data_IF_485067004949
#
_entry.id   IF_485067004949
#
_cell.length_a   1.000
_cell.length_b   1.000
_cell.length_c   1.000
_cell.angle_alpha   90.00
_cell.angle_beta   90.00
_cell.angle_gamma   90.00
#
_symmetry.space_group_name_H-M   'P 1'
#
loop_
_entity.id
_entity.type
_entity.pdbx_description
1 polymer ?
#
# COMPACT_ATOMS: atom_id res chain seq x y z
N UNK A 1 45.88 1.59 -2.20
CA UNK A 1 46.19 1.10 -2.96
C UNK A 1 45.82 -0.08 -2.61
N UNK A 2 44.43 -0.68 -3.06
CA UNK A 2 44.19 -2.08 -3.16
C UNK A 2 44.45 -3.30 -2.70
N UNK A 3 43.31 -4.78 -2.60
CA UNK A 3 42.07 -4.12 -3.49
C UNK A 3 41.84 -5.65 -2.40
N UNK A 4 40.18 -6.03 -2.35
CA UNK A 4 39.57 -7.13 -2.70
C UNK A 4 39.74 -7.92 -1.28
N UNK A 5 38.77 -9.12 -0.74
CA UNK A 5 37.25 -9.38 -1.06
C UNK A 5 37.40 -10.69 0.11
N UNK A 6 36.35 -10.46 0.84
CA UNK A 6 35.26 -11.73 0.67
C UNK A 6 35.12 -11.87 2.36
N UNK A 7 33.86 -13.00 2.63
CA UNK A 7 33.48 -13.69 3.54
C UNK A 7 32.96 -13.04 5.01
N UNK A 8 31.98 -12.55 5.18
CA UNK A 8 31.05 -13.65 6.70
C UNK A 8 29.70 -13.37 6.59
N UNK A 9 28.96 -13.95 5.83
CA UNK A 9 27.50 -13.52 6.42
C UNK A 9 27.39 -14.77 7.86
N UNK A 10 26.60 -14.22 8.45
CA UNK A 10 25.28 -14.82 9.31
C UNK A 10 25.90 -14.46 10.90
N UNK A 11 24.57 -14.09 11.14
CA UNK A 11 23.72 -14.28 12.74
C UNK A 11 24.13 -13.12 13.53
N UNK A 12 23.62 -11.89 13.37
CA UNK A 12 22.72 -11.25 14.37
C UNK A 12 21.22 -11.66 14.52
N UNK A 13 20.73 -11.67 16.00
CA UNK A 13 19.58 -12.06 16.16
C UNK A 13 18.80 -11.32 17.22
N UNK A 14 18.15 -10.08 16.36
CA UNK A 14 17.69 -8.95 17.10
C UNK A 14 16.74 -9.47 17.69
N UNK A 15 16.54 -10.17 19.39
CA UNK A 15 15.62 -9.93 20.37
C UNK A 15 15.11 -9.18 21.27
N UNK A 16 15.00 -7.68 20.66
CA UNK A 16 14.17 -6.75 21.55
C UNK A 16 13.27 -6.10 21.30
N UNK A 17 12.43 -6.78 22.24
CA UNK A 17 11.20 -6.55 22.83
C UNK A 17 11.32 -4.97 23.35
N UNK A 18 10.29 -3.93 22.87
CA UNK A 18 10.33 -3.11 23.62
C UNK A 18 8.77 -2.40 23.28
N UNK A 19 7.94 -2.51 24.78
CA UNK A 19 6.39 -2.24 24.49
C UNK A 19 6.59 -0.95 24.67
N UNK A 20 6.01 -0.02 24.11
CA UNK A 20 4.94 1.37 24.52
C UNK A 20 4.29 1.56 23.25
N UNK A 21 2.63 1.15 23.35
CA UNK A 21 1.72 1.95 23.80
C UNK A 21 1.01 2.79 22.66
N UNK A 22 -0.60 2.25 22.49
CA UNK A 22 -1.25 2.99 21.81
C UNK A 22 -2.92 2.32 21.45
N UNK A 23 -3.57 2.26 21.91
CA UNK A 23 -4.90 2.55 21.40
C UNK A 23 -5.03 1.22 20.00
N UNK A 24 -5.73 0.58 20.34
CA UNK A 24 -7.49 -0.04 20.13
C UNK A 24 -7.68 -0.64 20.62
N UNK A 25 -9.57 -0.69 20.19
CA UNK A 25 -10.73 -1.23 21.22
C UNK A 25 -11.22 -2.99 20.35
N UNK A 26 -10.38 -3.64 21.30
CA UNK A 26 -11.77 -4.89 20.49
C UNK A 26 -11.49 -6.13 21.65
N UNK A 27 -12.31 -6.92 21.11
CA UNK A 27 -13.45 -7.58 22.09
C UNK A 27 -12.87 -9.18 21.87
N UNK A 28 -12.21 -9.75 23.14
CA UNK A 28 -11.62 -10.87 23.01
C UNK A 28 -11.69 -11.51 24.93
N UNK A 29 -12.79 -12.12 24.72
CA UNK A 29 -12.88 -12.92 26.30
C UNK A 29 -11.90 -14.23 25.80
N UNK A 30 -10.86 -14.14 26.41
CA UNK A 30 -10.38 -14.95 26.41
C UNK A 30 -9.59 -15.61 27.89
N UNK A 31 -10.96 -16.50 28.04
CA UNK A 31 -10.87 -16.95 29.46
C UNK A 31 -9.55 -17.98 29.31
N UNK A 32 -8.98 -18.11 29.85
CA UNK A 32 -7.73 -19.72 30.45
C UNK A 32 -8.56 -19.85 31.53
N UNK A 33 -8.95 -20.98 31.07
CA UNK A 33 -9.05 -22.39 32.43
C UNK A 33 -8.48 -23.97 31.66
N UNK A 34 -7.21 -23.66 32.21
CA UNK A 34 -6.44 -25.63 32.25
C UNK A 34 -6.98 -25.76 33.27
N UNK A 35 -7.74 -27.09 32.85
CA UNK A 35 -8.40 -28.16 33.31
C UNK A 35 -7.54 -29.11 32.79
N UNK A 36 -6.28 -30.02 33.85
CA UNK A 36 -6.14 -31.05 33.51
C UNK A 36 -7.46 -31.63 33.97
N UNK A 37 -8.45 -32.67 33.82
CA UNK A 37 -8.62 -34.09 33.71
C UNK A 37 -8.04 -34.91 32.97
N UNK A 38 -7.85 -35.98 33.61
CA UNK A 38 -7.40 -37.57 33.79
C UNK A 38 -8.40 -38.05 33.33
N UNK A 39 -8.22 -39.05 31.92
CA UNK A 39 -8.87 -40.41 31.41
C UNK A 39 -8.53 -41.02 30.31
N UNK A 40 -7.42 -41.76 31.14
CA UNK A 40 -7.06 -43.17 30.18
C UNK A 40 -7.42 -43.39 28.41
N UNK A 41 -6.14 -43.68 28.40
CA UNK A 41 -6.27 -44.99 26.82
C UNK A 41 -6.84 -45.32 25.62
N UNK A 42 -5.39 -44.58 24.72
CA UNK A 42 -5.13 -45.14 23.75
C UNK A 42 -3.82 -45.33 22.92
N UNK A 43 -3.57 -46.66 23.42
CA UNK A 43 -2.44 -47.44 22.87
C UNK A 43 -2.34 -47.37 21.21
N UNK A 44 -1.43 -46.80 21.25
CA UNK A 44 -0.53 -47.93 20.36
C UNK A 44 0.86 -46.81 19.80
N UNK A 45 2.19 -47.43 20.32
CA UNK A 45 3.39 -47.49 19.56
C UNK A 45 3.50 -47.60 18.53
N UNK A 46 4.59 -46.70 17.99
CA UNK A 46 5.66 -46.95 16.79
C UNK A 46 6.55 -46.00 16.57
N UNK A 47 7.41 -45.48 17.25
CA UNK A 47 8.66 -44.93 16.37
C UNK A 47 9.74 -45.93 16.37
N UNK A 48 9.97 -46.27 14.89
CA UNK A 48 11.15 -46.98 14.52
C UNK A 48 11.90 -46.13 13.35
N UNK A 49 12.86 -45.98 13.77
CA UNK A 49 14.43 -45.24 13.17
C UNK A 49 14.79 -46.33 12.46
N UNK A 50 14.85 -46.54 11.02
CA UNK A 50 16.32 -46.97 10.14
C UNK A 50 16.46 -46.71 8.93
N UNK A 51 17.34 -45.60 8.72
CA UNK A 51 18.39 -45.48 8.04
C UNK A 51 18.16 -46.57 6.15
N UNK A 52 18.92 -45.63 5.74
CA UNK A 52 19.53 -45.87 4.27
C UNK A 52 18.31 -45.63 3.02
N UNK A 53 19.35 -45.13 2.48
CA UNK A 53 19.14 -44.88 0.24
C UNK A 53 19.47 -43.02 0.48
N UNK A 54 20.50 -42.80 0.00
CA UNK A 54 20.86 -41.88 -0.75
C UNK A 54 21.09 -43.04 -2.10
N UNK A 55 20.27 -42.72 -2.81
CA UNK A 55 20.11 -43.09 -4.36
C UNK A 55 19.93 -41.59 -5.26
N UNK A 56 20.93 -40.89 -6.04
CA UNK A 56 21.13 -40.37 -6.69
C UNK A 56 21.14 -40.77 -8.20
N UNK A 57 19.88 -40.72 -8.70
CA UNK A 57 19.38 -40.85 -9.74
C UNK A 57 19.71 -39.29 -10.86
N UNK A 58 20.69 -39.38 -11.34
CA UNK A 58 20.78 -38.45 -12.57
C UNK A 58 19.60 -38.99 -13.38
N UNK A 59 19.11 -38.20 -14.19
CA UNK A 59 18.62 -38.63 -15.51
C UNK A 59 18.43 -37.14 -16.46
N UNK A 60 19.53 -37.18 -17.33
CA UNK A 60 19.55 -36.47 -18.52
C UNK A 60 18.19 -37.14 -19.29
N UNK A 61 17.62 -36.31 -19.74
CA UNK A 61 16.06 -37.26 -20.64
C UNK A 61 15.29 -36.06 -21.11
N UNK A 62 15.20 -35.20 -21.75
CA UNK A 62 14.50 -34.31 -22.50
C UNK A 62 12.82 -34.76 -21.97
N UNK A 63 11.91 -34.89 -21.45
CA UNK A 63 10.97 -34.87 -21.69
C UNK A 63 9.82 -33.49 -21.45
N UNK A 64 9.27 -33.34 -23.16
CA UNK A 64 8.46 -32.31 -22.57
C UNK A 64 6.87 -31.78 -22.27
N UNK A 65 7.05 -32.03 -20.81
CA UNK A 65 5.95 -31.33 -19.88
C UNK A 65 5.79 -30.20 -19.66
N UNK A 66 5.65 -28.90 -20.63
CA UNK A 66 5.24 -26.91 -20.02
C UNK A 66 4.77 -27.26 -19.30
N UNK A 67 5.51 -27.47 -17.89
CA UNK A 67 5.11 -26.11 -16.69
C UNK A 67 5.81 -25.16 -17.25
N UNK A 68 4.86 -24.17 -17.75
CA UNK A 68 5.14 -22.66 -17.72
C UNK A 68 4.57 -22.90 -16.11
N UNK A 69 5.78 -22.33 -15.62
CA UNK A 69 5.59 -21.13 -14.57
C UNK A 69 5.21 -19.74 -15.05
N UNK A 70 3.67 -20.09 -15.12
CA UNK A 70 3.09 -18.95 -15.21
C UNK A 70 3.27 -17.99 -13.52
N UNK A 71 4.40 -17.71 -12.98
CA UNK A 71 4.52 -16.56 -12.32
C UNK A 71 3.66 -15.54 -13.07
N UNK A 72 2.21 -15.61 -12.94
CA UNK A 72 1.50 -14.27 -12.87
C UNK A 72 1.91 -13.31 -11.59
N UNK A 73 2.99 -13.04 -11.82
CA UNK A 73 3.24 -11.76 -11.58
C UNK A 73 2.35 -10.80 -11.63
N UNK A 74 1.84 -10.28 -11.12
CA UNK A 74 0.54 -9.37 -11.37
C UNK A 74 -1.21 -10.18 -10.96
N UNK A 75 -1.45 -10.24 -9.85
CA UNK A 75 -2.61 -9.35 -9.35
C UNK A 75 -2.41 -7.93 -10.42
N UNK A 76 -2.64 -8.34 -11.60
CA UNK A 76 -3.47 -7.34 -11.88
C UNK A 76 -4.82 -6.79 -11.22
N UNK A 77 -4.68 -5.87 -9.84
CA UNK A 77 -5.50 -5.15 -9.73
C UNK A 77 -6.25 -4.52 -10.74
N UNK A 78 -7.24 -5.17 -11.20
CA UNK A 78 -8.10 -4.41 -12.62
C UNK A 78 -8.29 -3.42 -12.53
N UNK A 79 -7.61 -2.56 -13.47
CA UNK A 79 -7.84 -0.77 -13.54
C UNK A 79 -9.34 -0.24 -13.06
N UNK A 80 -9.40 -0.06 -11.70
CA UNK A 80 -10.93 -0.03 -10.66
C UNK A 80 -10.43 1.80 -11.12
N UNK A 81 -9.25 1.67 -10.51
CA UNK A 81 -8.61 3.61 -10.44
C UNK A 81 -8.09 4.08 -11.60
N UNK A 82 -8.83 5.10 -11.81
CA UNK A 82 -7.69 5.95 -12.86
C UNK A 82 -7.17 7.52 -12.06
N UNK A 83 -5.88 7.66 -12.94
CA UNK A 83 -5.40 9.17 -12.08
C UNK A 83 -5.77 10.18 -13.11
N UNK A 84 -5.48 11.09 -12.92
CA UNK A 84 -6.54 12.20 -13.66
C UNK A 84 -4.74 13.34 -13.05
N UNK A 85 -4.23 13.40 -13.86
CA UNK A 85 -3.33 14.53 -13.74
C UNK A 85 -3.13 15.78 -14.91
N UNK A 86 -3.36 16.80 -14.19
CA UNK A 86 -3.41 18.47 -14.97
C UNK A 86 -2.22 19.40 -14.48
N UNK A 87 -1.40 20.11 -15.10
CA UNK A 87 -0.89 21.24 -14.86
C UNK A 87 -1.79 22.54 -15.17
N UNK A 88 -1.54 23.40 -14.26
CA UNK A 88 -2.39 24.80 -13.97
C UNK A 88 -1.44 25.85 -13.69
N UNK A 89 -1.82 26.80 -14.50
CA UNK A 89 -1.27 28.21 -14.66
C UNK A 89 -1.81 29.29 -14.22
N UNK A 90 -2.99 28.96 -13.26
CA UNK A 90 -4.44 29.73 -12.97
C UNK A 90 -3.88 29.53 -11.54
N UNK A 91 -4.46 30.97 -11.22
CA UNK A 91 -3.91 31.78 -9.31
C UNK A 91 -5.23 30.94 -8.42
N UNK A 92 -4.76 30.38 -7.15
CA UNK A 92 -6.02 30.04 -6.55
C UNK A 92 -6.25 31.33 -5.61
N UNK A 93 -7.50 31.64 -5.32
CA UNK A 93 -7.44 31.89 -3.56
C UNK A 93 -7.82 30.59 -2.74
N UNK A 94 -7.48 30.81 -0.90
CA UNK A 94 -8.19 29.76 -0.01
C UNK A 94 -8.68 28.91 -0.34
N UNK A 95 -10.18 30.53 -0.28
CA UNK A 95 -11.40 29.91 -0.31
C UNK A 95 -12.32 29.44 -1.39
N UNK A 96 -11.22 29.64 -2.55
CA UNK A 96 -11.77 29.18 -4.03
C UNK A 96 -11.06 27.41 -4.16
N UNK A 97 -10.27 27.54 -3.42
CA UNK A 97 -9.65 25.97 -3.28
C UNK A 97 -10.45 25.31 -2.65
N UNK A 98 -11.16 25.38 -1.47
CA UNK A 98 -11.93 25.02 -0.38
C UNK A 98 -13.27 24.62 -1.23
N UNK A 99 -13.60 25.48 -1.56
CA UNK A 99 -15.10 25.15 -2.43
C UNK A 99 -14.67 24.58 -3.28
N UNK A 100 -13.35 24.45 -4.07
CA UNK A 100 -13.32 23.17 -5.33
C UNK A 100 -13.14 21.79 -4.47
N UNK A 101 -12.34 21.82 -3.59
CA UNK A 101 -12.31 20.33 -2.73
C UNK A 101 -13.38 20.14 -2.24
N UNK A 102 -14.60 20.92 -1.20
CA UNK A 102 -15.74 20.32 -0.86
C UNK A 102 -16.73 20.07 -2.04
N UNK A 103 -16.54 20.11 -2.87
CA UNK A 103 -18.28 19.88 -3.77
C UNK A 103 -17.18 18.49 -4.62
N UNK A 104 -15.28 18.01 -4.79
CA UNK A 104 -14.89 16.70 -5.36
C UNK A 104 -15.28 15.76 -4.87
N UNK A 105 -15.72 15.96 -3.80
CA UNK A 105 -16.56 14.94 -3.05
C UNK A 105 -17.67 14.09 -3.32
N UNK A 106 -18.96 15.48 -4.42
CA UNK A 106 -19.85 14.63 -4.94
C UNK A 106 -19.95 13.78 -6.12
N UNK A 107 -20.46 12.95 -6.09
CA UNK A 107 -20.50 11.74 -7.38
C UNK A 107 -20.66 12.49 -8.39
N UNK A 108 -21.17 13.19 -8.95
CA UNK A 108 -20.83 14.22 -10.13
C UNK A 108 -19.53 14.17 -11.20
N UNK A 109 -18.32 14.40 -10.36
CA UNK A 109 -16.79 14.38 -10.79
C UNK A 109 -16.23 12.26 -10.40
N UNK A 110 -16.90 11.75 -10.05
CA UNK A 110 -16.84 10.13 -10.74
C UNK A 110 -16.98 9.86 -9.02
N UNK A 111 -15.95 8.55 -8.71
CA UNK A 111 -15.57 7.98 -7.44
C UNK A 111 -14.23 8.72 -7.13
N UNK A 112 -14.27 10.01 -6.35
CA UNK A 112 -12.68 10.86 -5.89
C UNK A 112 -12.28 9.73 -4.70
N UNK A 113 -10.99 8.80 -4.80
CA UNK A 113 -10.20 8.49 -3.58
C UNK A 113 -9.45 9.51 -3.09
N UNK A 114 -8.76 10.20 -3.69
CA UNK A 114 -7.68 11.65 -3.16
C UNK A 114 -7.55 12.48 -4.39
N UNK A 115 -7.41 13.63 -3.82
CA UNK A 115 -6.62 14.36 -4.88
C UNK A 115 -5.82 15.03 -4.38
N UNK A 116 -4.65 15.41 -4.62
CA UNK A 116 -3.43 16.45 -4.49
C UNK A 116 -2.85 17.33 -5.35
N UNK A 117 -2.06 18.63 -4.68
CA UNK A 117 -2.01 19.16 -5.92
C UNK A 117 -1.32 20.24 -4.92
N UNK A 118 -0.05 20.99 -5.41
CA UNK A 118 0.65 22.15 -5.63
C UNK A 118 0.07 23.05 -6.45
N UNK A 119 -0.62 24.23 -6.15
CA UNK A 119 -0.91 25.83 -6.92
C UNK A 119 -0.65 27.09 -6.30
N UNK A 120 -0.56 27.95 -7.12
CA UNK A 120 0.19 29.33 -7.05
C UNK A 120 -1.14 29.53 -6.28
N UNK A 121 -1.03 30.68 -5.44
CA UNK A 121 -1.56 31.68 -5.05
C UNK A 121 -2.04 33.06 -5.50
N UNK A 122 -3.59 33.08 -5.72
CA UNK A 122 -3.61 34.63 -5.87
C UNK A 122 -2.36 35.93 -5.16
N UNK A 123 -2.77 35.63 -3.76
CA UNK A 123 -1.99 36.34 -3.01
C UNK A 123 0.00 35.80 -2.69
N UNK A 124 0.28 35.60 -3.72
CA UNK A 124 1.69 35.34 -4.13
C UNK A 124 2.43 33.55 -3.11
N UNK A 125 1.23 33.23 -1.88
CA UNK A 125 2.16 32.01 -1.57
C UNK A 125 1.37 30.59 -2.52
N UNK A 126 2.15 29.65 -2.29
CA UNK A 126 1.87 28.57 -2.80
C UNK A 126 0.89 27.25 -1.70
N UNK A 127 0.04 26.98 -2.53
CA UNK A 127 -1.02 26.15 -1.73
C UNK A 127 -0.53 24.85 -1.92
N UNK A 128 -0.10 23.71 -0.72
CA UNK A 128 -0.50 22.39 -1.06
C UNK A 128 -1.84 22.09 -0.35
N UNK A 129 -2.77 21.36 -1.26
CA UNK A 129 -3.93 20.68 -1.08
C UNK A 129 -3.78 18.78 -1.03
N UNK A 130 -4.09 18.49 0.26
CA UNK A 130 -4.36 17.11 -0.09
C UNK A 130 -5.72 17.04 0.60
N UNK A 131 -6.55 16.21 -0.10
CA UNK A 131 -8.25 15.77 -0.34
C UNK A 131 -8.06 14.42 -0.41
N UNK A 132 -9.41 13.69 0.64
CA UNK A 132 -10.03 12.39 0.89
C UNK A 132 -10.82 12.49 0.84
N UNK A 133 -12.14 11.37 0.37
CA UNK A 133 -13.26 11.75 1.08
C UNK A 133 -13.71 11.97 2.40
N UNK A 134 -14.23 12.74 3.13
CA UNK A 134 -14.96 13.39 3.99
C UNK A 134 -14.01 14.81 4.89
N UNK A 135 -12.78 14.28 4.27
CA UNK A 135 -11.75 15.44 4.49
C UNK A 135 -10.91 16.07 3.70
N UNK A 136 -10.43 17.53 3.68
CA UNK A 136 -9.71 18.15 3.11
C UNK A 136 -8.54 19.09 4.00
N UNK A 137 -7.40 19.53 3.56
CA UNK A 137 -6.36 20.18 4.05
C UNK A 137 -5.83 21.08 3.47
N UNK A 138 -5.87 22.49 3.41
CA UNK A 138 -5.13 23.17 2.37
C UNK A 138 -4.08 23.62 3.21
N UNK A 139 -2.90 23.88 2.64
CA UNK A 139 -1.77 24.15 3.35
C UNK A 139 -0.81 25.38 2.61
N UNK A 140 0.02 25.77 3.20
CA UNK A 140 1.15 27.04 2.56
C UNK A 140 2.49 26.81 1.99
N UNK A 141 3.11 26.53 1.31
CA UNK A 141 4.46 25.48 0.44
C UNK A 141 5.23 26.60 0.30
N UNK A 142 6.53 25.85 -0.01
CA UNK A 142 7.18 26.40 -0.96
C UNK A 142 7.07 26.48 -1.99
N UNK A 143 7.94 27.84 -3.14
CA UNK A 143 7.11 27.96 -4.64
C UNK A 143 7.74 27.23 -5.13
N UNK A 144 7.33 26.84 -5.96
CA UNK A 144 7.01 26.03 -7.17
C UNK A 144 7.18 26.54 -8.74
N UNK A 145 7.51 25.78 -9.85
CA UNK A 145 7.30 26.24 -11.30
C UNK A 145 6.11 26.98 -11.79
N UNK A 146 4.76 25.87 -11.74
CA UNK A 146 3.78 25.54 -12.49
C UNK A 146 2.92 24.95 -11.04
N UNK A 147 1.98 25.35 -11.24
CA UNK A 147 0.74 24.27 -10.57
C UNK A 147 0.39 23.10 -11.16
N UNK A 148 0.52 22.22 -10.48
CA UNK A 148 0.38 20.69 -10.36
C UNK A 148 -0.78 19.92 -9.44
N UNK A 149 -2.01 19.13 -10.54
CA UNK A 149 -2.48 18.18 -9.60
C UNK A 149 -2.89 17.23 -10.19
N UNK A 150 -2.85 16.34 -9.04
CA UNK A 150 -3.31 14.89 -9.59
C UNK A 150 -4.75 14.16 -9.05
N UNK A 151 -5.47 13.98 -9.42
CA UNK A 151 -6.85 13.20 -8.80
C UNK A 151 -7.06 11.58 -9.22
N UNK A 152 -7.37 10.56 -7.77
CA UNK A 152 -7.30 9.42 -8.17
C UNK A 152 -8.51 9.23 -7.72
N UNK A 153 -9.26 8.27 -8.31
CA UNK A 153 -10.54 7.71 -8.00
C UNK A 153 -11.24 7.10 -9.22
N UNK A 154 -12.12 6.24 -9.33
CA UNK A 154 -12.88 5.64 -10.20
C UNK A 154 -14.53 6.45 -11.06
N UNK A 155 -13.74 6.42 -12.30
CA UNK A 155 -15.07 6.55 -13.59
C UNK A 155 -15.27 8.78 -13.14
N UNK A 156 -13.71 9.41 -13.34
CA UNK A 156 -13.44 10.60 -12.79
C UNK A 156 -13.86 11.15 -14.10
N UNK A 157 -14.63 12.14 -14.19
CA UNK A 157 -15.23 12.64 -15.19
C UNK A 157 -14.42 14.19 -15.12
N UNK A 158 -13.28 14.13 -16.31
CA UNK A 158 -12.15 14.68 -15.63
C UNK A 158 -11.93 16.08 -16.01
N UNK A 159 -13.32 16.41 -17.24
CA UNK A 159 -13.73 17.85 -17.63
C UNK A 159 -14.19 18.47 -16.50
N UNK A 160 -15.40 17.78 -16.01
CA UNK A 160 -16.37 18.26 -15.11
C UNK A 160 -15.08 19.39 -13.83
N UNK A 161 -14.05 18.15 -13.25
CA UNK A 161 -13.25 18.65 -12.61
C UNK A 161 -12.46 19.59 -12.71
N UNK A 162 -11.88 19.62 -14.21
CA UNK A 162 -11.11 20.84 -14.49
C UNK A 162 -12.35 21.89 -14.62
N UNK A 163 -13.35 21.74 -15.14
CA UNK A 163 -14.49 23.04 -14.98
C UNK A 163 -14.34 23.49 -13.51
N UNK A 164 -14.29 22.48 -12.85
CA UNK A 164 -14.81 22.80 -10.93
C UNK A 164 -13.29 23.94 -10.30
N UNK A 165 -12.16 23.47 -10.82
CA UNK A 165 -10.75 24.12 -10.85
C UNK A 165 -10.99 25.32 -11.84
N UNK A 166 -11.63 25.25 -12.74
CA UNK A 166 -11.53 26.14 -13.57
C UNK A 166 -10.18 26.23 -14.59
N UNK A 167 -9.40 25.50 -14.78
CA UNK A 167 -8.62 24.83 -15.75
C UNK A 167 -8.59 24.74 -17.11
#
# INVERSE_FOLDING_TARGET
HDDDDEDECCHDHDHHHHHDDGDDEDEHEHHHHHDHDDDDDHECCHHDHDEDEHEHHHHDGECGCGHHHHHHHGHDADEVFSNFGVETAKKFTKEELENALSKLSGEEYGSVLRAKGIVAGADGVWYHFDFVPEEYEVRTGSADVTGRMCVIGAKLEEQKIKDLFGI
#
